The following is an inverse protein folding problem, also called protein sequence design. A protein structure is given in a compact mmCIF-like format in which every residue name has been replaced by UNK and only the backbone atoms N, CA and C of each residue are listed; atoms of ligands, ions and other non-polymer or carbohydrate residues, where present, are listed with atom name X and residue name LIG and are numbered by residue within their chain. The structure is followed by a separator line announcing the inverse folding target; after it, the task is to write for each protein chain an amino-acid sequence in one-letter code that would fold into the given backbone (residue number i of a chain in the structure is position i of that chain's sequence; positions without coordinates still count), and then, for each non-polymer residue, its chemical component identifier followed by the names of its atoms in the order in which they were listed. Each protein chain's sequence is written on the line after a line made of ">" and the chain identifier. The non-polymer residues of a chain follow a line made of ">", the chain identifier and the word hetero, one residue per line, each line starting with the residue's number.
data_IF_249232992071
#
_entry.id   IF_249232992071
#
_cell.length_a   1.000
_cell.length_b   1.000
_cell.length_c   1.000
_cell.angle_alpha   90.00
_cell.angle_beta   90.00
_cell.angle_gamma   90.00
#
_symmetry.space_group_name_H-M   'P 1'
#
loop_
_entity.id
_entity.type
_entity.pdbx_description
1 polymer ?
#
# COMPACT_ATOMS: atom_id res chain seq x y z
N UNK A 1 11.36 25.87 6.45
CA UNK A 1 10.21 25.39 7.22
C UNK A 1 9.89 23.90 6.68
N UNK A 2 9.88 22.94 7.38
CA UNK A 2 9.44 21.31 6.34
C UNK A 2 7.72 21.32 7.11
N UNK A 3 7.96 20.91 5.45
CA UNK A 3 6.24 20.72 5.44
C UNK A 3 5.86 19.04 4.83
N UNK A 4 5.19 18.32 6.06
CA UNK A 4 5.51 17.09 6.03
C UNK A 4 3.66 16.73 5.44
N UNK A 5 3.32 16.21 4.09
CA UNK A 5 2.11 15.78 3.62
C UNK A 5 2.11 14.18 3.91
N UNK A 6 0.80 14.03 4.51
CA UNK A 6 0.23 12.34 4.80
C UNK A 6 -0.37 12.58 3.64
N UNK A 7 -0.17 11.36 2.84
CA UNK A 7 -0.88 10.48 1.40
C UNK A 7 -1.30 9.36 1.75
N UNK A 8 -2.53 8.87 0.85
CA UNK A 8 -2.97 7.79 1.53
C UNK A 8 -3.05 7.26 0.04
N UNK A 9 -2.06 5.89 0.11
CA UNK A 9 -2.70 4.49 -1.37
C UNK A 9 -4.16 4.11 -1.16
N UNK A 10 -4.83 4.44 -2.03
CA UNK A 10 -6.12 3.64 -1.99
C UNK A 10 -5.85 2.57 -3.20
N UNK A 11 -7.24 1.57 -2.57
CA UNK A 11 -7.63 0.89 -3.89
C UNK A 11 -8.45 0.91 -5.14
N UNK A 12 -8.39 1.03 -6.08
CA UNK A 12 -8.67 0.89 -7.38
C UNK A 12 -9.94 0.05 -7.56
N UNK A 13 -10.14 -1.01 -7.02
CA UNK A 13 -10.85 -1.53 -6.79
C UNK A 13 -11.57 -2.69 -5.98
N UNK A 14 -12.29 -3.14 -5.48
CA UNK A 14 -13.19 -4.02 -4.49
C UNK A 14 -11.86 -5.48 -4.66
N UNK A 15 -11.45 -6.03 -3.73
CA UNK A 15 -10.73 -7.44 -3.89
C UNK A 15 -10.11 -7.83 -2.10
N UNK A 16 -9.16 -8.90 -2.15
CA UNK A 16 -8.77 -8.96 -1.14
C UNK A 16 -6.87 -8.52 -0.62
N UNK A 17 -6.66 -7.57 0.17
CA UNK A 17 -5.74 -7.01 -0.31
C UNK A 17 -4.26 -8.10 0.58
N UNK A 18 -3.32 -7.72 -0.19
CA UNK A 18 -2.12 -9.19 0.52
C UNK A 18 -0.89 -8.06 0.53
N UNK A 19 -0.14 -8.21 1.42
CA UNK A 19 0.93 -7.62 2.40
C UNK A 19 1.92 -8.34 1.18
N UNK A 20 2.06 -9.82 0.63
CA UNK A 20 3.27 -10.01 0.05
C UNK A 20 2.60 -11.24 -1.21
N UNK A 21 3.41 -11.43 -1.73
CA UNK A 21 3.03 -12.63 -2.94
C UNK A 21 2.91 -13.84 -2.53
N UNK A 22 2.88 -14.29 -1.35
CA UNK A 22 2.60 -15.68 -0.95
C UNK A 22 3.50 -15.55 0.44
N UNK A 23 2.24 -16.51 1.56
CA UNK A 23 2.40 -16.54 2.86
C UNK A 23 3.99 -16.47 3.63
N UNK A 24 4.81 -17.11 2.83
CA UNK A 24 6.23 -17.42 3.13
C UNK A 24 7.37 -16.40 2.74
N UNK A 25 6.78 -15.82 2.31
CA UNK A 25 7.30 -14.37 1.47
C UNK A 25 7.67 -13.15 2.67
N UNK A 26 8.69 -12.33 2.16
CA UNK A 26 8.45 -11.16 3.17
C UNK A 26 7.41 -10.19 2.67
N UNK A 27 6.84 -9.00 3.26
CA UNK A 27 6.17 -8.30 3.02
C UNK A 27 6.77 -7.20 1.96
N UNK A 28 5.86 -6.69 1.02
CA UNK A 28 6.60 -5.80 0.28
C UNK A 28 7.00 -4.65 0.63
N UNK A 29 6.64 -4.25 1.97
CA UNK A 29 6.99 -3.05 2.39
C UNK A 29 6.29 -3.14 4.09
N UNK A 30 7.04 -2.49 4.85
CA UNK A 30 6.80 -2.54 6.31
C UNK A 30 6.96 -0.85 6.71
N UNK A 31 6.26 -0.95 8.03
CA UNK A 31 6.68 0.73 8.10
C UNK A 31 7.73 1.33 8.58
N UNK A 32 7.99 2.40 8.26
CA UNK A 32 9.43 2.84 8.27
C UNK A 32 10.11 2.92 7.20
N UNK A 33 9.47 2.26 6.22
CA UNK A 33 10.48 2.12 4.85
C UNK A 33 10.17 2.84 3.98
N UNK A 34 11.48 3.49 3.22
CA UNK A 34 11.16 4.56 1.99
C UNK A 34 10.57 4.15 0.93
N UNK A 35 9.78 4.80 0.06
CA UNK A 35 9.16 4.06 -1.19
C UNK A 35 9.47 5.07 -1.92
N UNK A 36 9.38 4.76 -3.28
CA UNK A 36 9.49 5.97 -4.16
C UNK A 36 8.15 5.67 -5.30
N UNK A 37 7.61 6.74 -6.10
CA UNK A 37 6.69 6.78 -6.90
C UNK A 37 6.90 5.39 -7.37
N UNK A 38 5.70 4.80 -7.60
CA UNK A 38 5.09 3.03 -8.60
C UNK A 38 6.03 1.86 -7.83
N UNK A 39 6.54 1.85 -7.02
CA UNK A 39 7.22 0.90 -6.32
C UNK A 39 5.84 0.16 -5.59
N UNK A 40 5.86 -0.86 -5.85
CA UNK A 40 5.07 -2.15 -5.50
C UNK A 40 5.02 -1.94 -3.39
N UNK A 41 3.74 -2.18 -3.28
CA UNK A 41 3.89 -2.09 -2.19
C UNK A 41 2.64 -3.21 -1.29
N UNK A 42 1.75 -3.38 -2.53
CA UNK A 42 0.79 -4.44 -1.61
C UNK A 42 0.32 -4.98 -3.49
N UNK A 43 -0.59 -6.08 -2.88
CA UNK A 43 -1.30 -6.61 -4.03
C UNK A 43 -2.57 -6.81 -3.45
N UNK A 44 -3.84 -6.42 -4.74
CA UNK A 44 -5.00 -6.58 -4.63
C UNK A 44 -5.75 -7.67 -5.58
N UNK A 45 -6.17 -8.72 -4.79
CA UNK A 45 -6.40 -10.12 -5.50
C UNK A 45 -8.05 -9.64 -5.73
N UNK A 46 -8.58 -10.37 -6.84
CA UNK A 46 -9.65 -10.17 -7.47
C UNK A 46 -10.13 -11.49 -8.35
N UNK A 47 -10.67 -12.48 -7.74
CA UNK A 47 -11.08 -14.03 -8.26
C UNK A 47 -9.35 -14.47 -8.59
N UNK A 48 -8.56 -14.76 -9.92
CA UNK A 48 -7.86 -15.42 -10.41
C UNK A 48 -6.80 -14.21 -10.14
N UNK A 49 -6.79 -13.15 -10.68
CA UNK A 49 -5.66 -11.97 -10.81
C UNK A 49 -5.51 -10.98 -9.47
N UNK A 50 -4.42 -10.39 -10.12
CA UNK A 50 -3.91 -9.76 -9.05
C UNK A 50 -3.16 -8.59 -9.31
N UNK A 51 -4.02 -7.81 -8.90
CA UNK A 51 -3.16 -6.17 -8.94
C UNK A 51 -2.16 -5.56 -8.35
N UNK A 52 -1.62 -4.70 -8.82
CA UNK A 52 -0.11 -4.10 -7.93
C UNK A 52 -0.85 -3.05 -7.64
N UNK A 53 -0.88 -2.65 -6.23
CA UNK A 53 -1.36 -1.71 -5.53
C UNK A 53 0.51 -0.87 -5.59
N UNK A 54 0.79 0.07 -6.49
CA UNK A 54 2.16 1.23 -5.94
C UNK A 54 1.84 2.08 -5.57
N UNK A 55 3.34 2.62 -5.04
CA UNK A 55 2.91 3.80 -4.07
C UNK A 55 3.20 5.20 -4.95
N UNK A 56 2.11 5.93 -4.62
CA UNK A 56 1.53 7.35 -5.77
C UNK A 56 2.21 8.70 -5.43
N UNK A 57 3.07 8.41 -4.42
CA UNK A 57 4.49 9.70 -3.96
C UNK A 57 5.45 8.47 -3.31
N UNK A 58 6.97 9.71 -3.86
CA UNK A 58 7.68 9.52 -2.90
C UNK A 58 7.70 9.63 -1.55
N UNK A 59 8.16 8.55 -1.02
CA UNK A 59 7.83 8.80 1.11
C UNK A 59 7.98 7.55 1.25
N UNK A 60 7.83 8.13 2.98
CA UNK A 60 8.18 6.70 3.69
C UNK A 60 6.70 6.20 4.07
N UNK A 61 6.35 5.06 4.66
CA UNK A 61 5.00 4.12 5.09
C UNK A 61 4.87 4.44 6.49
N UNK A 62 4.04 4.90 6.58
CA UNK A 62 3.87 5.37 8.07
C UNK A 62 3.04 4.63 8.88
N UNK A 63 1.87 3.82 7.88
CA UNK A 63 1.08 2.99 8.71
C UNK A 63 0.13 2.47 7.15
N UNK A 64 0.15 0.63 7.70
CA UNK A 64 -0.80 -0.24 6.91
C UNK A 64 -2.04 -0.28 7.92
N UNK A 65 -3.05 0.57 6.90
CA UNK A 65 -4.51 0.41 7.68
C UNK A 65 -5.15 -0.85 7.36
N UNK A 66 -4.93 -1.43 6.79
CA UNK A 66 -5.28 -2.73 6.42
C UNK A 66 -4.62 -4.41 6.60
N UNK A 67 -5.44 -4.95 7.23
CA UNK A 67 -4.49 -6.27 7.70
C UNK A 67 -4.30 -7.48 6.42
N UNK A 68 -3.46 -8.13 6.52
CA UNK A 68 -3.34 -9.21 5.16
C UNK A 68 -4.35 -10.13 5.45
N UNK A 69 -4.55 -9.93 3.97
CA UNK A 69 -5.92 -10.81 3.35
C UNK A 69 -7.50 -10.24 3.67
N UNK A 70 -7.72 -9.40 4.10
CA UNK A 70 -8.73 -7.98 4.26
C UNK A 70 -9.31 -7.87 3.28
N UNK A 71 -10.63 -8.17 3.31
CA UNK A 71 -11.71 -7.67 2.02
C UNK A 71 -11.24 -6.06 2.49
N UNK A 72 -11.31 -5.39 1.25
CA UNK A 72 -11.67 -4.16 0.45
C UNK A 72 -12.32 -3.67 -0.42
N UNK A 73 -12.49 -2.56 0.02
CA UNK A 73 -13.39 -1.92 -0.99
C UNK A 73 -12.92 -0.61 -2.16
N UNK A 74 -13.22 -0.42 -3.58
CA UNK A 74 -12.42 0.32 -4.28
C UNK A 74 -12.38 2.32 -3.11
N UNK A 75 -11.85 3.01 -3.33
CA UNK A 75 -11.63 4.10 -2.91
C UNK A 75 -11.33 4.19 -1.56
N UNK A 76 -10.71 2.83 -0.83
CA UNK A 76 -10.82 2.62 0.70
C UNK A 76 -9.44 2.57 1.81
N UNK A 77 -8.87 3.86 2.23
CA UNK A 77 -7.53 4.11 2.04
C UNK A 77 -6.62 2.61 2.49
N UNK A 78 -5.60 1.91 1.78
CA UNK A 78 -4.86 0.97 2.35
C UNK A 78 -3.46 1.35 2.95
N UNK A 79 -2.77 2.37 2.81
CA UNK A 79 -1.38 2.98 3.09
C UNK A 79 -1.12 4.40 3.04
N UNK A 80 -0.82 4.56 4.63
CA UNK A 80 -0.13 5.73 4.82
C UNK A 80 0.91 6.29 4.45
N UNK A 81 1.38 6.97 3.75
CA UNK A 81 2.48 7.74 3.41
C UNK A 81 3.02 9.07 3.85
N UNK A 82 4.22 9.29 3.98
CA UNK A 82 4.32 10.40 4.66
C UNK A 82 5.44 11.02 3.52
N UNK A 83 5.20 12.29 3.25
CA UNK A 83 5.62 13.07 1.88
C UNK A 83 6.85 14.14 2.52
N UNK A 84 7.75 14.09 2.65
CA UNK A 84 8.94 15.45 3.02
C UNK A 84 8.79 16.56 2.00
N UNK A 85 8.34 17.26 2.22
CA UNK A 85 8.25 18.13 0.92
C UNK A 85 9.76 19.68 1.47
#
# INVERSE_FOLDING_TARGET
>A
MWDMTTEYVTASMPGVFYRQPDPEDPPFVEIGDEVSEGDKMALVGVMKNFHDVTASHDGTVTDILVDNEAEIEAGQELIELTIDD
#
